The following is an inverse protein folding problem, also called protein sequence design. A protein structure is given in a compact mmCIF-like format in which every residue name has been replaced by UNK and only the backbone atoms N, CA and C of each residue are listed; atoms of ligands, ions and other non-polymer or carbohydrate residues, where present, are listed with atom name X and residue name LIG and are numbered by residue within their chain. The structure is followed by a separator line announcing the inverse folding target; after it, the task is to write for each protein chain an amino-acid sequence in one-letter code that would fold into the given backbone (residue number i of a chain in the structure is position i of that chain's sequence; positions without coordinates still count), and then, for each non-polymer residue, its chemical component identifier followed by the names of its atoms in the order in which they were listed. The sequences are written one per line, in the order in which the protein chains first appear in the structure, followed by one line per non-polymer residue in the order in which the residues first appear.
data_IF_982582863185
#
_entry.id   IF_982582863185
#
_cell.length_a   1.000
_cell.length_b   1.000
_cell.length_c   1.000
_cell.angle_alpha   90.00
_cell.angle_beta   90.00
_cell.angle_gamma   90.00
#
_symmetry.space_group_name_H-M   'P 1'
#
loop_
_entity.id
_entity.type
_entity.pdbx_description
1 polymer ?
#
# COMPACT_ATOMS: atom_id res chain seq x y z
N UNK A 1 -46.82 61.04 -48.81
CA UNK A 1 -46.64 59.55 -48.92
C UNK A 1 -45.86 59.48 -48.21
N UNK A 2 -46.64 58.13 -47.58
CA UNK A 2 -46.61 57.37 -46.58
C UNK A 2 -45.26 56.43 -46.71
N UNK A 3 -44.31 56.24 -45.60
CA UNK A 3 -43.46 55.43 -44.83
C UNK A 3 -43.62 54.77 -43.89
N UNK A 4 -44.61 53.57 -43.66
CA UNK A 4 -44.31 52.61 -42.27
C UNK A 4 -42.41 52.61 -42.44
N UNK A 5 -42.17 52.18 -41.21
CA UNK A 5 -41.06 50.91 -40.31
C UNK A 5 -40.40 51.52 -38.96
N UNK A 6 -40.25 51.05 -38.16
CA UNK A 6 -40.76 49.89 -37.45
C UNK A 6 -40.08 49.72 -36.26
N UNK A 7 -40.97 49.64 -35.54
CA UNK A 7 -40.67 49.32 -33.63
C UNK A 7 -39.66 48.33 -33.83
N UNK A 8 -38.55 48.18 -34.06
CA UNK A 8 -37.68 47.01 -33.66
C UNK A 8 -36.74 47.35 -32.43
N UNK A 9 -36.65 46.38 -31.19
CA UNK A 9 -35.72 46.24 -30.39
C UNK A 9 -35.39 47.64 -29.57
N UNK A 10 -36.24 47.96 -28.40
CA UNK A 10 -35.97 48.08 -27.36
C UNK A 10 -35.53 46.09 -26.89
N UNK A 11 -34.53 46.01 -26.82
CA UNK A 11 -34.31 44.21 -26.62
C UNK A 11 -32.50 43.84 -26.16
N UNK A 12 -31.77 44.25 -27.42
CA UNK A 12 -30.50 43.42 -27.01
C UNK A 12 -29.39 44.37 -26.70
N UNK A 13 -29.19 45.69 -25.26
CA UNK A 13 -28.18 46.72 -25.29
C UNK A 13 -28.78 45.87 -23.69
N UNK A 14 -28.63 44.92 -23.32
CA UNK A 14 -28.93 44.52 -22.18
C UNK A 14 -28.36 43.18 -21.78
N UNK A 15 -27.21 42.71 -22.27
CA UNK A 15 -26.64 40.93 -22.15
C UNK A 15 -25.62 40.96 -22.89
N UNK A 16 -24.48 42.12 -23.25
CA UNK A 16 -23.10 41.76 -23.59
C UNK A 16 -22.13 41.91 -22.65
N UNK A 17 -21.83 42.27 -21.56
CA UNK A 17 -21.20 42.73 -20.59
C UNK A 17 -21.00 41.96 -19.38
N UNK A 18 -21.48 40.99 -19.54
CA UNK A 18 -21.18 39.96 -18.32
C UNK A 18 -20.78 38.43 -18.80
N UNK A 19 -20.34 38.18 -20.25
CA UNK A 19 -20.15 36.98 -20.39
C UNK A 19 -18.28 36.53 -20.80
N UNK A 20 -17.74 37.66 -20.84
CA UNK A 20 -16.27 37.84 -21.14
C UNK A 20 -15.43 37.58 -20.13
N UNK A 21 -15.85 37.79 -19.02
CA UNK A 21 -15.10 37.25 -17.92
C UNK A 21 -15.92 35.84 -17.72
N UNK A 22 -15.05 35.20 -17.50
CA UNK A 22 -13.85 34.61 -18.02
C UNK A 22 -13.66 32.91 -18.01
N UNK A 23 -13.92 32.69 -19.02
CA UNK A 23 -13.38 31.31 -19.81
C UNK A 23 -12.64 30.76 -19.48
N UNK A 24 -11.35 31.45 -19.70
CA UNK A 24 -10.00 31.67 -19.30
C UNK A 24 -9.92 31.28 -17.69
N UNK A 25 -10.57 32.00 -17.06
CA UNK A 25 -10.33 31.69 -15.33
C UNK A 25 -11.05 30.34 -15.06
N UNK A 26 -12.28 30.35 -15.65
CA UNK A 26 -12.87 28.99 -15.53
C UNK A 26 -11.77 27.96 -15.35
N UNK A 27 -11.29 28.28 -16.86
CA UNK A 27 -10.01 27.10 -17.10
C UNK A 27 -8.51 27.23 -15.85
N UNK A 28 -8.53 27.83 -15.70
CA UNK A 28 -7.10 28.37 -15.16
C UNK A 28 -7.36 27.94 -13.31
N UNK A 29 -9.32 27.72 -13.08
CA UNK A 29 -9.61 27.51 -11.89
C UNK A 29 -9.52 25.76 -11.84
N UNK A 30 -10.52 25.47 -13.22
CA UNK A 30 -10.05 23.76 -13.41
C UNK A 30 -8.58 23.64 -13.49
N UNK A 31 -7.85 24.04 -13.91
CA UNK A 31 -6.18 23.38 -14.20
C UNK A 31 -5.82 23.72 -12.94
N UNK A 32 -5.92 24.71 -12.11
CA UNK A 32 -5.32 24.64 -10.71
C UNK A 32 -5.55 23.45 -9.46
N UNK A 33 -7.18 23.70 -9.72
CA UNK A 33 -8.38 22.15 -9.23
C UNK A 33 -7.35 20.91 -9.32
N UNK A 34 -6.83 20.48 -10.65
CA UNK A 34 -6.39 19.53 -11.16
C UNK A 34 -5.49 19.28 -10.70
N UNK A 35 -4.47 20.34 -10.45
CA UNK A 35 -2.57 20.06 -10.54
C UNK A 35 -2.90 19.76 -8.99
N UNK A 36 -3.79 20.47 -8.10
CA UNK A 36 -3.20 20.55 -6.58
C UNK A 36 -4.07 18.83 -6.15
N UNK A 37 -5.49 18.65 -7.19
CA UNK A 37 -5.54 16.81 -6.46
C UNK A 37 -4.22 16.34 -7.54
N UNK A 38 -3.88 16.55 -8.71
CA UNK A 38 -2.88 15.66 -8.78
C UNK A 38 -1.31 15.67 -8.03
N UNK A 39 -1.19 16.78 -7.83
CA UNK A 39 -0.33 16.85 -6.36
C UNK A 39 -0.66 16.45 -4.85
N UNK A 40 -1.19 15.83 -5.05
CA UNK A 40 -2.35 15.96 -3.62
C UNK A 40 -2.01 13.77 -3.97
N UNK A 41 -2.60 13.74 -5.08
CA UNK A 41 -2.30 11.98 -5.45
C UNK A 41 -1.01 11.58 -5.51
N UNK A 42 0.28 12.36 -5.26
CA UNK A 42 1.37 12.16 -5.89
C UNK A 42 2.35 11.85 -4.34
N UNK A 43 1.61 13.22 -3.20
CA UNK A 43 1.94 12.67 -1.72
C UNK A 43 1.10 11.50 -1.32
N UNK A 44 -0.07 10.93 -1.68
CA UNK A 44 -0.97 10.08 -1.57
C UNK A 44 -0.53 8.64 -1.77
N UNK A 45 0.15 8.58 -3.15
CA UNK A 45 0.97 7.44 -3.58
C UNK A 45 2.20 6.94 -2.78
N UNK A 46 3.08 8.66 -2.90
CA UNK A 46 4.03 7.95 -1.97
C UNK A 46 3.85 7.89 -0.17
N UNK A 47 2.79 8.34 0.32
CA UNK A 47 2.60 8.09 1.36
C UNK A 47 1.43 6.23 1.71
N UNK A 48 1.61 5.88 -0.15
CA UNK A 48 0.08 4.61 -0.26
C UNK A 48 1.57 3.23 -0.06
N UNK A 49 1.82 2.83 1.19
CA UNK A 49 2.73 0.96 0.93
C UNK A 49 1.77 0.29 -0.50
N UNK A 50 2.29 0.03 -1.51
CA UNK A 50 1.90 -0.63 -2.43
C UNK A 50 0.54 -1.64 -1.90
N UNK A 51 -0.75 -1.41 -2.34
CA UNK A 51 -1.70 -1.81 -1.99
C UNK A 51 -2.23 -3.41 -2.53
N UNK A 52 -1.16 -3.85 -3.42
CA UNK A 52 -1.84 -4.82 -4.46
C UNK A 52 -0.74 -5.96 -3.85
N UNK A 53 -0.10 -5.70 -3.25
CA UNK A 53 1.04 -6.83 -2.87
C UNK A 53 1.57 -6.49 -1.07
N UNK A 54 0.85 -6.90 -0.29
CA UNK A 54 1.62 -6.28 1.28
C UNK A 54 2.39 -6.79 1.10
N UNK A 55 3.56 -5.69 1.73
CA UNK A 55 4.78 -5.63 2.08
C UNK A 55 5.34 -6.69 3.17
N UNK A 56 6.29 -7.10 3.14
CA UNK A 56 7.15 -8.08 3.64
C UNK A 56 7.13 -7.55 5.45
N UNK A 57 7.27 -6.49 6.01
CA UNK A 57 6.63 -6.05 7.04
C UNK A 57 5.27 -6.26 7.57
N UNK A 58 4.25 -5.79 6.60
CA UNK A 58 2.83 -6.47 6.87
C UNK A 58 2.37 -7.68 7.39
N UNK A 59 3.11 -8.77 6.45
CA UNK A 59 3.29 -10.19 6.75
C UNK A 59 3.68 -10.83 8.17
N UNK A 60 4.84 -9.64 8.22
CA UNK A 60 5.46 -10.30 9.22
C UNK A 60 5.32 -9.65 10.86
N UNK A 61 4.11 -8.69 10.69
CA UNK A 61 2.77 -8.06 11.77
C UNK A 61 2.52 -8.90 12.16
N UNK A 62 1.46 -10.02 11.01
CA UNK A 62 0.32 -10.38 10.86
C UNK A 62 1.31 -12.01 11.77
N UNK A 63 2.43 -12.70 11.35
CA UNK A 63 3.12 -13.74 11.58
C UNK A 63 3.38 -13.41 13.17
N UNK A 64 3.78 -12.33 13.54
CA UNK A 64 4.51 -12.03 14.99
C UNK A 64 2.70 -12.10 16.09
N UNK A 65 2.40 -11.58 15.74
CA UNK A 65 0.91 -11.56 16.37
C UNK A 65 -0.05 -13.01 16.21
N UNK A 66 0.19 -13.52 15.02
CA UNK A 66 -0.94 -15.46 15.27
C UNK A 66 0.35 -15.96 16.24
N UNK A 67 1.67 -15.96 16.03
CA UNK A 67 2.80 -17.21 16.75
C UNK A 67 2.94 -16.54 17.92
N UNK A 68 2.95 -15.47 18.25
CA UNK A 68 2.50 -15.01 20.03
C UNK A 68 1.91 -15.23 20.66
N UNK A 69 2.23 -15.97 21.67
CA UNK A 69 1.30 -16.28 22.96
C UNK A 69 2.20 -15.28 23.93
N UNK A 70 1.60 -14.25 24.92
CA UNK A 70 2.01 -13.50 25.89
C UNK A 70 3.44 -12.65 25.49
N UNK A 71 3.99 -12.21 24.98
CA UNK A 71 5.40 -11.75 24.56
C UNK A 71 6.15 -12.65 23.39
N UNK A 72 5.92 -13.90 24.01
CA UNK A 72 6.13 -15.05 23.56
C UNK A 72 6.24 -15.66 21.90
N UNK A 73 6.87 -15.81 20.75
CA UNK A 73 6.83 -16.55 19.40
C UNK A 73 6.77 -18.04 19.85
N UNK A 74 5.68 -18.56 19.29
CA UNK A 74 5.56 -20.16 19.51
C UNK A 74 5.95 -20.63 17.86
N UNK A 75 6.91 -21.36 17.55
CA UNK A 75 7.55 -21.84 16.52
C UNK A 75 6.28 -22.70 16.22
N UNK A 76 5.30 -23.25 16.75
CA UNK A 76 4.25 -24.48 16.27
C UNK A 76 3.45 -23.92 15.74
N UNK A 77 2.97 -22.75 16.34
CA UNK A 77 1.57 -21.79 15.76
C UNK A 77 2.26 -20.85 14.20
N UNK A 78 3.46 -20.83 13.69
CA UNK A 78 3.55 -20.39 12.87
C UNK A 78 2.74 -20.77 11.66
N UNK A 79 2.41 -22.30 11.73
CA UNK A 79 1.83 -23.07 10.26
C UNK A 79 0.25 -22.15 10.62
N UNK A 80 -0.40 -21.98 11.26
CA UNK A 80 -1.38 -21.01 11.93
C UNK A 80 -1.70 -19.68 10.76
N UNK A 81 -0.48 -19.37 10.91
CA UNK A 81 -0.38 -17.79 10.11
C UNK A 81 -0.26 -18.02 8.37
N UNK A 82 -0.34 -19.34 7.79
CA UNK A 82 0.30 -19.95 6.66
C UNK A 82 -1.10 -19.62 5.49
N UNK A 83 -2.29 -18.88 5.78
CA UNK A 83 -2.85 -18.41 5.30
C UNK A 83 -2.42 -17.30 4.79
N UNK A 84 -1.22 -17.68 3.70
CA UNK A 84 -0.62 -16.32 2.69
C UNK A 84 -1.68 -15.91 1.47
N UNK A 85 -1.86 -14.76 0.78
CA UNK A 85 -2.16 -14.77 -0.85
C UNK A 85 -1.40 -14.64 -1.55
N UNK A 86 0.13 -15.16 -1.05
CA UNK A 86 0.85 -14.86 -2.06
C UNK A 86 2.65 -15.62 -1.76
N UNK A 87 3.23 -16.27 -2.45
CA UNK A 87 4.38 -16.97 -2.11
C UNK A 87 4.99 -16.94 -1.39
N UNK A 88 5.30 -17.13 0.38
CA UNK A 88 6.28 -16.15 1.48
C UNK A 88 6.32 -17.81 2.07
N UNK A 89 7.79 -16.98 2.32
CA UNK A 89 8.95 -18.11 3.60
C UNK A 89 8.43 -17.85 4.46
N UNK A 90 8.79 -18.24 5.63
CA UNK A 90 8.33 -17.68 7.12
C UNK A 90 9.66 -18.12 7.95
N UNK A 91 10.63 -17.87 8.38
CA UNK A 91 11.76 -18.30 9.39
C UNK A 91 11.94 -17.60 10.56
N UNK A 92 12.10 -18.60 11.77
CA UNK A 92 12.47 -18.39 12.84
C UNK A 92 13.56 -19.21 13.49
N UNK A 93 14.55 -17.90 13.90
CA UNK A 93 15.93 -19.32 14.30
C UNK A 93 15.98 -18.55 15.27
N UNK A 94 16.03 -19.90 16.25
CA UNK A 94 16.52 -19.12 17.57
C UNK A 94 17.45 -20.40 18.21
N UNK A 95 18.65 -20.08 18.84
CA UNK A 95 19.04 -21.06 19.80
C UNK A 95 19.79 -22.12 18.97
N UNK A 96 20.34 -22.15 17.60
CA UNK A 96 21.24 -23.11 16.57
C UNK A 96 19.88 -23.64 15.91
N UNK A 97 18.55 -23.45 15.99
CA UNK A 97 17.18 -24.24 15.75
C UNK A 97 16.59 -22.99 14.56
N UNK A 98 16.05 -24.08 13.69
CA UNK A 98 15.41 -23.02 12.48
C UNK A 98 14.02 -23.51 12.26
N UNK A 99 12.74 -23.38 12.33
CA UNK A 99 11.51 -23.19 12.16
C UNK A 99 11.30 -22.37 10.79
N UNK A 100 10.68 -23.28 9.54
CA UNK A 100 10.61 -22.42 8.22
C UNK A 100 8.84 -23.18 8.14
N UNK A 101 8.37 -21.98 7.72
CA UNK A 101 6.93 -22.10 6.93
C UNK A 101 7.08 -21.78 5.63
N UNK A 102 6.33 -22.82 4.33
CA UNK A 102 6.11 -21.90 3.01
C UNK A 102 4.84 -22.11 3.37
N UNK A 103 4.46 -21.00 2.10
CA UNK A 103 3.41 -21.24 1.75
C UNK A 103 2.59 -20.56 0.58
N UNK A 104 2.51 -21.08 -0.63
CA UNK A 104 2.24 -21.05 -1.92
C UNK A 104 3.06 -21.82 -2.92
N UNK A 105 2.71 -22.21 -4.27
CA UNK A 105 3.81 -22.32 -5.13
C UNK A 105 4.49 -21.71 -5.83
N UNK A 106 5.83 -21.70 -5.42
CA UNK A 106 7.20 -21.19 -5.61
C UNK A 106 7.60 -20.41 -4.48
N UNK A 107 7.07 -20.58 -2.94
CA UNK A 107 7.34 -19.52 -1.99
C UNK A 107 8.81 -19.76 -1.89
N UNK A 108 9.51 -18.29 -1.46
CA UNK A 108 10.71 -17.80 -1.82
C UNK A 108 11.94 -18.79 -1.01
N UNK A 109 12.42 -19.92 -1.60
CA UNK A 109 13.56 -20.48 -1.29
C UNK A 109 15.19 -19.76 -0.85
N UNK A 110 16.05 -19.98 -0.40
CA UNK A 110 16.91 -20.10 0.28
C UNK A 110 18.09 -19.14 -1.05
N UNK A 111 17.61 -20.11 -1.91
CA UNK A 111 18.66 -19.20 -2.88
C UNK A 111 17.85 -17.86 -4.10
N UNK A 112 16.44 -17.89 -3.69
CA UNK A 112 15.89 -16.81 -4.43
C UNK A 112 15.82 -15.77 -3.73
N UNK A 113 16.29 -15.56 -2.34
CA UNK A 113 16.42 -14.25 -1.49
C UNK A 113 18.30 -14.00 -1.81
N UNK A 114 18.76 -14.52 -2.51
CA UNK A 114 20.18 -14.21 -3.02
C UNK A 114 19.91 -13.18 -4.54
N UNK A 115 19.07 -13.31 -4.97
CA UNK A 115 18.56 -13.12 -6.09
C UNK A 115 17.25 -11.49 -5.57
N UNK A 116 18.53 -10.62 -4.97
CA UNK A 116 17.18 -9.69 -3.79
C UNK A 116 16.49 -8.27 -4.60
N UNK A 117 16.46 -8.79 -5.95
CA UNK A 117 15.59 -7.69 -6.79
C UNK A 117 14.12 -8.37 -7.25
N UNK A 118 14.29 -9.87 -6.58
CA UNK A 118 12.47 -10.59 -6.80
C UNK A 118 11.98 -10.51 -5.88
N UNK A 119 12.82 -10.20 -4.63
CA UNK A 119 11.58 -10.53 -3.24
C UNK A 119 11.73 -9.25 -2.19
N UNK A 120 10.76 -8.99 -1.32
CA UNK A 120 10.87 -8.34 -0.34
C UNK A 120 11.50 -8.92 0.86
N UNK A 121 12.15 -8.51 2.26
CA UNK A 121 12.18 -9.21 3.48
C UNK A 121 12.12 -8.12 4.65
N UNK A 122 11.60 -8.69 5.46
CA UNK A 122 11.44 -8.42 6.62
C UNK A 122 12.19 -9.31 7.45
N UNK A 123 12.60 -8.48 8.37
CA UNK A 123 13.37 -9.64 10.25
C UNK A 123 12.88 -8.47 10.95
N UNK A 124 12.86 -9.45 12.40
CA UNK A 124 12.22 -8.80 13.63
C UNK A 124 12.71 -9.16 14.57
N UNK A 125 13.99 -9.09 15.93
CA UNK A 125 13.91 -9.78 16.70
C UNK A 125 12.88 -10.14 17.66
N UNK A 126 12.69 -11.61 18.43
CA UNK A 126 11.67 -11.96 19.03
C UNK A 126 12.36 -12.64 20.00
N UNK A 127 10.93 -12.74 21.21
CA UNK A 127 11.25 -13.90 22.12
C UNK A 127 11.26 -15.14 21.68
N UNK A 128 11.47 -16.35 21.46
CA UNK A 128 11.12 -17.29 20.89
C UNK A 128 11.17 -18.70 21.98
N UNK A 129 9.85 -19.60 21.79
CA UNK A 129 9.65 -20.38 23.27
C UNK A 129 10.53 -21.82 22.14
N UNK A 130 11.59 -22.22 22.57
CA UNK A 130 12.47 -23.46 22.05
C UNK A 130 12.17 -24.32 23.15
N UNK A 131 11.47 -24.33 24.48
CA UNK A 131 10.90 -25.86 24.41
C UNK A 131 10.12 -25.28 26.51
N UNK A 132 9.56 -26.38 26.76
CA UNK A 132 8.33 -26.27 27.94
C UNK A 132 9.39 -25.41 28.98
N UNK A 133 8.88 -23.81 29.60
CA UNK A 133 9.75 -22.64 30.06
C UNK A 133 10.98 -22.11 29.82
N UNK A 134 11.24 -22.72 28.38
CA UNK A 134 12.54 -22.23 27.66
C UNK A 134 12.62 -21.41 26.78
N UNK A 135 12.73 -20.25 27.22
CA UNK A 135 13.03 -19.06 26.24
C UNK A 135 13.99 -18.35 25.62
N UNK A 136 14.38 -18.07 24.39
CA UNK A 136 15.64 -17.14 23.83
C UNK A 136 15.05 -16.21 23.38
N UNK A 137 16.32 -15.49 23.07
CA UNK A 137 16.47 -14.25 21.65
C UNK A 137 16.75 -14.86 20.73
N UNK A 138 15.65 -14.67 19.62
CA UNK A 138 15.69 -15.17 18.18
C UNK A 138 14.96 -14.62 17.13
N UNK A 139 15.44 -14.21 15.98
CA UNK A 139 15.16 -13.63 14.73
C UNK A 139 13.54 -14.17 13.84
N UNK A 140 12.85 -13.44 13.62
CA UNK A 140 11.66 -13.60 12.67
C UNK A 140 12.15 -13.10 11.60
N UNK A 141 11.71 -13.97 10.59
CA UNK A 141 12.29 -13.60 8.99
C UNK A 141 11.26 -13.95 8.01
N UNK A 142 10.27 -12.83 6.79
CA UNK A 142 9.54 -12.73 6.16
C UNK A 142 10.50 -12.66 5.02
N UNK A 143 9.76 -13.50 4.38
CA UNK A 143 10.15 -13.20 3.08
C UNK A 143 9.42 -13.71 1.69
N UNK A 144 8.76 -12.54 0.99
CA UNK A 144 7.67 -12.23 0.28
C UNK A 144 7.94 -12.18 -1.22
N UNK A 145 7.66 -12.87 -2.38
CA UNK A 145 7.73 -12.65 -3.84
C UNK A 145 7.41 -11.44 -4.08
N UNK A 146 8.38 -10.23 -4.72
CA UNK A 146 7.41 -9.07 -5.39
C UNK A 146 6.59 -9.11 -6.42
#
# INVERSE_FOLDING_TARGET
MSRSSGEASDAEAGSADRAAVEPLAALVAVLAVGAALGLYTVVLDDATPDRERPGAETVLDRVERTATVGGIVDPDRLRDAAPFRYPTTVTVEADGTTWRVESGENAPGRAAVEAADAVAVAERPVTVRVGPGRNVRGTLRVVVRR
#
